data_IF_242169533654
#
_entry.id   IF_242169533654
#
_cell.length_a   1.000
_cell.length_b   1.000
_cell.length_c   1.000
_cell.angle_alpha   90.00
_cell.angle_beta   90.00
_cell.angle_gamma   90.00
#
_symmetry.space_group_name_H-M   'P 1'
#
loop_
_entity.id
_entity.type
_entity.pdbx_description
1 polymer ?
#
# COMPACT_ATOMS: atom_id res chain seq x y z
N UNK A 1 32.63 -7.10 -20.24
CA UNK A 1 33.14 -7.55 -18.95
C UNK A 1 33.20 -9.22 -18.88
N UNK A 2 33.90 -9.80 -18.10
CA UNK A 2 34.49 -10.80 -18.00
C UNK A 2 32.99 -11.53 -17.31
N UNK A 3 32.85 -12.62 -17.68
CA UNK A 3 31.62 -13.69 -16.86
C UNK A 3 31.69 -13.73 -15.56
N UNK A 4 32.99 -13.73 -14.61
CA UNK A 4 33.31 -13.87 -13.48
C UNK A 4 32.99 -12.08 -12.98
N UNK A 5 33.27 -11.29 -13.69
CA UNK A 5 32.65 -9.89 -12.96
C UNK A 5 31.42 -9.68 -13.50
N UNK A 6 30.48 -10.32 -14.32
CA UNK A 6 28.78 -9.97 -14.60
C UNK A 6 28.18 -11.20 -13.27
N UNK A 7 28.74 -11.65 -12.84
CA UNK A 7 28.22 -12.17 -11.63
C UNK A 7 28.57 -11.19 -10.14
N UNK A 8 29.54 -10.66 -10.18
CA UNK A 8 30.12 -9.39 -9.31
C UNK A 8 29.13 -9.13 -9.41
N UNK A 9 28.70 -8.46 -10.20
CA UNK A 9 27.98 -7.18 -10.85
C UNK A 9 26.39 -7.50 -10.71
N UNK A 10 26.17 -8.73 -10.70
CA UNK A 10 24.64 -9.39 -10.21
C UNK A 10 24.29 -9.14 -8.86
N UNK A 11 25.05 -9.87 -8.36
CA UNK A 11 25.27 -9.63 -6.82
C UNK A 11 25.73 -8.36 -6.25
N UNK A 12 26.01 -7.57 -6.94
CA UNK A 12 26.28 -5.97 -6.42
C UNK A 12 24.88 -5.42 -6.36
N UNK A 13 23.83 -5.64 -7.61
CA UNK A 13 22.62 -5.02 -8.35
C UNK A 13 21.48 -5.47 -6.88
N UNK A 14 21.60 -6.84 -6.84
CA UNK A 14 20.84 -7.58 -5.99
C UNK A 14 20.63 -6.82 -4.52
N UNK A 15 22.07 -6.92 -3.99
CA UNK A 15 21.88 -6.78 -2.47
C UNK A 15 21.80 -4.97 -2.66
N UNK A 16 21.72 -3.85 -3.69
CA UNK A 16 21.70 -2.58 -3.93
C UNK A 16 20.34 -2.28 -4.19
N UNK A 17 19.38 -3.22 -4.65
CA UNK A 17 17.72 -3.53 -4.57
C UNK A 17 17.27 -3.77 -3.50
N UNK A 18 18.13 -4.83 -2.57
CA UNK A 18 17.53 -5.14 -1.06
C UNK A 18 17.64 -3.80 0.16
N UNK A 19 18.76 -2.88 -0.50
CA UNK A 19 19.21 -1.94 0.38
C UNK A 19 18.35 -1.27 0.10
N UNK A 20 17.44 -0.90 -1.14
CA UNK A 20 16.80 0.46 -1.55
C UNK A 20 15.55 0.03 -1.00
N UNK A 21 15.03 -1.19 -0.84
CA UNK A 21 13.72 -1.85 -0.08
C UNK A 21 14.09 -1.53 1.31
N UNK A 22 14.82 -2.45 2.21
CA UNK A 22 14.67 -2.50 3.75
C UNK A 22 15.34 -1.32 4.14
N UNK A 23 16.25 -0.29 3.75
CA UNK A 23 16.92 0.50 4.40
C UNK A 23 16.79 1.86 4.04
N UNK A 24 16.14 1.99 2.39
CA UNK A 24 15.97 3.54 2.19
C UNK A 24 14.15 3.48 2.29
N UNK A 25 13.16 2.24 2.32
CA UNK A 25 11.90 1.89 2.36
C UNK A 25 11.77 2.19 1.02
N UNK A 26 12.05 2.22 -0.41
CA UNK A 26 12.00 2.57 -1.87
C UNK A 26 12.16 1.53 -2.74
N UNK A 27 11.09 1.47 -3.72
CA UNK A 27 11.17 0.82 -4.71
C UNK A 27 11.58 2.03 -5.96
N UNK A 28 12.50 1.44 -6.54
CA UNK A 28 12.79 2.40 -8.01
C UNK A 28 12.01 2.86 -9.11
N UNK A 29 11.08 1.25 -9.71
CA UNK A 29 9.73 1.91 -10.28
C UNK A 29 10.09 1.93 -11.52
N UNK A 30 11.39 1.40 -12.56
CA UNK A 30 11.74 1.36 -13.39
C UNK A 30 13.10 1.20 -13.11
N UNK A 31 13.61 0.53 -13.09
CA UNK A 31 15.16 0.16 -12.58
C UNK A 31 15.45 -1.18 -13.95
N UNK A 32 16.27 -0.64 -14.55
CA UNK A 32 16.44 -1.44 -15.74
C UNK A 32 18.13 -1.27 -16.10
N UNK A 33 18.73 -1.82 -17.27
CA UNK A 33 20.17 -1.44 -17.61
C UNK A 33 20.73 -0.15 -18.05
N UNK A 34 19.39 0.74 -18.41
CA UNK A 34 19.86 2.22 -19.22
C UNK A 34 19.77 2.74 -17.88
N UNK A 35 19.29 2.49 -16.43
CA UNK A 35 19.47 3.00 -15.00
C UNK A 35 20.35 2.92 -14.06
N UNK A 36 21.38 2.18 -14.73
CA UNK A 36 22.43 1.54 -14.06
C UNK A 36 23.38 1.95 -14.78
N UNK A 37 24.96 2.84 -14.13
CA UNK A 37 25.91 3.23 -14.10
C UNK A 37 27.02 1.97 -13.57
N UNK A 38 28.03 1.79 -14.37
CA UNK A 38 28.99 1.34 -14.42
C UNK A 38 30.07 2.17 -14.03
N UNK A 39 30.97 2.33 -12.78
CA UNK A 39 31.87 3.18 -13.02
C UNK A 39 33.31 2.33 -11.50
N UNK A 40 34.29 2.37 -11.69
CA UNK A 40 35.48 1.95 -11.14
C UNK A 40 34.97 0.59 -10.39
N UNK A 41 34.41 -0.13 -11.48
CA UNK A 41 34.07 -1.17 -10.31
C UNK A 41 33.04 -1.47 -9.47
N UNK A 42 32.58 -0.87 -9.54
CA UNK A 42 31.13 -0.29 -8.94
C UNK A 42 29.55 -0.25 -9.55
N UNK A 43 28.28 -0.52 -9.03
CA UNK A 43 27.46 0.11 -9.91
C UNK A 43 26.40 1.22 -9.27
N UNK A 44 26.03 1.82 -9.29
CA UNK A 44 25.38 2.96 -9.25
C UNK A 44 24.06 3.38 -10.24
N UNK A 45 23.15 3.19 -9.06
CA UNK A 45 21.50 3.55 -9.77
C UNK A 45 21.01 5.00 -9.50
N UNK A 46 20.64 5.35 -10.86
CA UNK A 46 20.59 6.76 -11.44
C UNK A 46 18.57 6.67 -11.68
N UNK A 47 18.17 8.26 -11.55
CA UNK A 47 16.75 8.50 -12.17
C UNK A 47 16.00 7.69 -11.09
N UNK A 48 16.43 8.43 -9.59
CA UNK A 48 15.73 7.65 -8.86
C UNK A 48 14.14 8.88 -8.90
N UNK A 49 13.88 9.79 -9.63
CA UNK A 49 12.92 10.71 -9.75
C UNK A 49 11.29 10.02 -9.35
N UNK A 50 11.28 8.76 -9.87
CA UNK A 50 10.04 8.01 -10.38
C UNK A 50 9.47 6.82 -9.18
N UNK A 51 10.85 7.26 -7.99
CA UNK A 51 10.81 6.26 -7.20
C UNK A 51 9.69 6.44 -6.20
N UNK A 52 8.95 5.03 -5.85
CA UNK A 52 7.74 4.86 -4.80
C UNK A 52 8.08 4.59 -3.41
N UNK A 53 7.31 4.84 -2.59
CA UNK A 53 7.41 4.13 -1.31
C UNK A 53 6.95 3.23 -1.33
N UNK A 54 7.65 1.95 -0.10
CA UNK A 54 7.17 0.48 -0.12
C UNK A 54 5.80 0.65 0.05
N UNK A 55 5.08 1.89 0.63
CA UNK A 55 3.72 1.67 1.13
C UNK A 55 2.57 2.01 -0.07
N UNK A 56 3.35 2.34 -1.00
CA UNK A 56 2.17 2.82 -2.27
C UNK A 56 1.35 1.37 -2.65
N UNK A 57 0.61 1.96 -3.27
CA UNK A 57 -0.85 0.42 -3.94
C UNK A 57 0.15 -0.39 -4.97
N UNK A 58 0.82 0.42 -5.54
CA UNK A 58 1.70 0.18 -6.67
C UNK A 58 2.97 -0.59 -6.63
N UNK A 59 3.58 -0.65 -5.29
CA UNK A 59 4.96 -0.74 -5.08
C UNK A 59 5.41 -2.39 -5.44
N UNK A 60 4.45 -3.07 -5.28
CA UNK A 60 4.96 -4.50 -5.44
C UNK A 60 5.05 -4.57 -6.96
N UNK A 61 3.72 -4.07 -7.40
CA UNK A 61 4.28 -4.51 -9.14
C UNK A 61 5.61 -3.83 -9.85
N UNK A 62 5.48 -2.97 -9.00
CA UNK A 62 7.14 -2.17 -9.92
C UNK A 62 8.16 -2.85 -9.13
N UNK A 63 8.40 -3.53 -8.46
CA UNK A 63 9.37 -4.28 -7.62
C UNK A 63 9.41 -5.17 -8.45
N UNK A 64 8.26 -6.10 -8.89
CA UNK A 64 8.24 -7.45 -9.87
C UNK A 64 8.80 -7.15 -11.24
N UNK A 65 8.44 -5.90 -11.60
CA UNK A 65 8.99 -5.23 -12.88
C UNK A 65 10.22 -5.01 -13.32
N UNK A 66 11.10 -4.32 -11.76
CA UNK A 66 12.50 -4.43 -11.18
C UNK A 66 13.43 -5.59 -11.68
N UNK A 67 12.71 -6.38 -10.66
CA UNK A 67 13.35 -7.67 -10.49
C UNK A 67 13.05 -8.54 -11.93
N UNK A 68 12.09 -8.87 -12.51
CA UNK A 68 12.62 -8.96 -14.12
C UNK A 68 12.75 -8.46 -14.85
N UNK A 69 13.26 -7.04 -15.27
CA UNK A 69 14.40 -6.62 -15.84
C UNK A 69 15.78 -7.00 -15.40
N UNK A 70 15.66 -6.79 -14.63
CA UNK A 70 17.30 -7.33 -13.81
C UNK A 70 17.56 -9.27 -14.27
N UNK A 71 16.52 -9.70 -13.65
CA UNK A 71 17.08 -11.07 -14.54
C UNK A 71 16.69 -11.35 -15.47
N UNK A 72 16.40 -10.34 -16.55
CA UNK A 72 15.79 -10.86 -18.02
C UNK A 72 17.33 -9.89 -18.33
N UNK A 73 18.04 -9.18 -18.03
CA UNK A 73 19.12 -8.48 -18.37
C UNK A 73 20.65 -9.31 -18.24
N UNK A 74 20.69 -9.76 -16.99
CA UNK A 74 21.84 -10.79 -16.72
C UNK A 74 21.68 -11.92 -17.08
N UNK A 75 20.87 -12.42 -17.74
CA UNK A 75 20.30 -13.64 -18.89
C UNK A 75 20.65 -13.67 -20.18
N UNK A 76 20.56 -12.49 -20.63
CA UNK A 76 20.58 -12.57 -22.13
C UNK A 76 21.80 -11.88 -22.31
N UNK A 77 22.43 -10.81 -21.50
CA UNK A 77 23.67 -10.02 -22.10
C UNK A 77 24.79 -10.64 -20.93
N UNK A 78 24.32 -11.69 -19.92
CA UNK A 78 25.49 -12.01 -18.86
C UNK A 78 25.77 -13.24 -18.95
N UNK A 79 24.63 -14.02 -19.76
CA UNK A 79 24.95 -14.94 -20.01
C UNK A 79 24.77 -16.32 -18.87
N UNK A 80 24.63 -15.54 -18.25
CA UNK A 80 24.00 -16.25 -16.21
C UNK A 80 22.87 -17.05 -16.35
N UNK A 81 23.08 -17.44 -15.27
CA UNK A 81 21.71 -18.25 -14.93
C UNK A 81 21.14 -17.50 -13.17
N UNK A 82 20.38 -16.34 -13.54
CA UNK A 82 20.05 -15.33 -12.35
C UNK A 82 18.93 -15.79 -11.64
N UNK A 83 18.19 -15.53 -10.46
CA UNK A 83 17.29 -16.06 -9.84
C UNK A 83 16.11 -15.99 -10.45
N UNK A 84 15.12 -17.11 -10.00
CA UNK A 84 13.65 -16.66 -10.73
C UNK A 84 13.20 -15.04 -10.16
N UNK A 85 12.39 -14.18 -10.70
CA UNK A 85 11.71 -13.47 -10.27
C UNK A 85 10.86 -13.67 -9.48
N UNK A 86 10.64 -14.68 -8.58
CA UNK A 86 9.81 -14.70 -7.65
C UNK A 86 11.25 -14.99 -6.47
N UNK A 87 12.32 -15.75 -6.58
CA UNK A 87 13.09 -16.13 -6.03
C UNK A 87 13.86 -14.48 -5.62
N UNK A 88 14.03 -13.78 -6.69
CA UNK A 88 14.44 -12.35 -6.07
C UNK A 88 13.49 -11.27 -5.56
N UNK A 89 12.20 -11.33 -5.83
CA UNK A 89 11.76 -10.51 -5.02
C UNK A 89 11.73 -10.91 -3.10
N UNK A 90 11.10 -12.25 -2.78
CA UNK A 90 10.97 -12.66 -1.93
C UNK A 90 12.78 -12.55 -1.29
N UNK A 91 13.80 -12.24 -1.73
CA UNK A 91 15.20 -12.22 -1.30
C UNK A 91 14.84 -10.61 -0.94
N UNK A 92 14.32 -10.10 -1.65
CA UNK A 92 14.38 -8.31 -1.45
C UNK A 92 13.67 -7.80 -0.50
N UNK A 93 12.11 -8.51 -0.39
CA UNK A 93 11.61 -8.01 0.53
C UNK A 93 11.66 -9.00 1.78
N UNK A 94 12.14 -9.91 1.95
CA UNK A 94 12.37 -10.65 3.57
C UNK A 94 12.75 -9.96 4.37
N UNK A 95 11.99 -9.63 5.95
CA UNK A 95 12.60 -8.72 6.51
C UNK A 95 13.46 -9.74 7.37
N UNK A 96 13.13 -10.73 7.45
CA UNK A 96 13.94 -11.46 8.68
C UNK A 96 15.73 -11.72 8.44
N UNK A 97 15.86 -11.74 6.96
CA UNK A 97 17.59 -11.65 6.96
C UNK A 97 18.40 -10.06 7.38
N UNK A 98 19.12 -10.72 8.33
CA UNK A 98 20.18 -9.86 8.78
C UNK A 98 21.31 -8.89 8.09
N UNK A 99 21.39 -7.59 7.99
CA UNK A 99 22.45 -7.48 6.84
C UNK A 99 23.94 -7.91 7.30
N UNK A 100 24.16 -8.34 7.93
CA UNK A 100 25.28 -9.88 8.19
C UNK A 100 25.61 -10.86 7.64
N UNK A 101 24.45 -11.09 7.70
CA UNK A 101 23.71 -12.54 7.39
C UNK A 101 23.35 -13.20 5.23
N UNK A 102 23.10 -11.42 4.75
CA UNK A 102 23.20 -11.19 3.32
C UNK A 102 24.05 -12.02 2.63
N UNK A 103 25.41 -12.25 3.10
CA UNK A 103 25.90 -13.22 1.67
C UNK A 103 26.10 -14.72 2.06
N UNK A 104 26.14 -14.87 3.32
CA UNK A 104 25.66 -16.58 2.84
C UNK A 104 24.44 -16.70 2.40
N UNK A 105 23.36 -16.45 2.68
CA UNK A 105 22.34 -15.92 2.10
C UNK A 105 22.32 -16.43 0.36
N UNK A 106 22.78 -15.56 -0.13
CA UNK A 106 23.23 -15.67 -1.51
C UNK A 106 24.48 -16.82 -1.95
N UNK A 107 25.28 -17.21 -1.16
CA UNK A 107 25.50 -18.24 -1.60
C UNK A 107 25.14 -19.21 -1.70
N UNK A 108 24.46 -19.53 -0.21
CA UNK A 108 23.16 -20.27 -0.25
C UNK A 108 22.43 -20.37 -1.40
N UNK A 109 21.48 -19.31 -2.46
CA UNK A 109 20.83 -19.64 -3.29
C UNK A 109 21.64 -19.69 -4.52
N UNK A 110 22.63 -19.17 -4.39
CA UNK A 110 23.91 -19.50 -5.93
C UNK A 110 24.60 -20.80 -5.85
N UNK A 111 24.10 -21.96 -4.61
CA UNK A 111 24.38 -23.19 -5.00
C UNK A 111 23.55 -24.21 -5.30
N UNK A 112 21.90 -23.66 -4.97
CA UNK A 112 20.68 -24.08 -5.70
C UNK A 112 20.88 -23.98 -6.93
N UNK A 113 20.79 -22.18 -7.61
CA UNK A 113 20.63 -22.29 -8.70
C UNK A 113 21.77 -22.92 -9.73
N UNK A 114 23.07 -22.99 -9.21
CA UNK A 114 23.98 -24.17 -9.79
C UNK A 114 23.86 -25.50 -10.11
N UNK A 115 22.59 -25.92 -9.37
CA UNK A 115 22.36 -27.24 -9.48
C UNK A 115 21.56 -27.66 -9.83
N UNK A 116 20.19 -26.06 -10.60
CA UNK A 116 19.29 -25.91 -11.81
C UNK A 116 19.84 -26.00 -13.03
N UNK A 117 19.24 -27.13 -13.94
CA UNK A 117 19.66 -27.06 -15.46
C UNK A 117 18.99 -25.81 -16.03
N UNK A 118 20.00 -25.55 -16.89
CA UNK A 118 19.99 -23.51 -17.41
C UNK A 118 18.55 -23.37 -18.61
N UNK A 119 17.37 -24.62 -19.19
CA UNK A 119 16.57 -24.48 -19.61
C UNK A 119 15.61 -24.20 -18.72
N UNK A 120 14.73 -23.53 -18.65
CA UNK A 120 13.35 -23.03 -17.91
C UNK A 120 12.28 -23.26 -18.48
N UNK A 121 11.80 -24.82 -17.91
CA UNK A 121 10.25 -25.42 -18.55
C UNK A 121 9.46 -24.41 -18.85
N UNK A 122 8.67 -24.76 -19.64
CA UNK A 122 7.21 -23.73 -20.38
C UNK A 122 6.19 -23.50 -18.74
N UNK A 123 6.87 -25.13 -17.79
CA UNK A 123 5.75 -24.53 -16.48
C UNK A 123 6.24 -23.13 -15.35
N UNK A 124 7.84 -23.28 -15.86
CA UNK A 124 8.17 -22.08 -15.02
C UNK A 124 7.98 -20.19 -15.40
N UNK A 125 7.62 -20.58 -16.99
CA UNK A 125 7.27 -19.32 -17.51
C UNK A 125 6.19 -18.99 -16.99
N UNK A 126 4.91 -20.12 -17.47
CA UNK A 126 3.91 -19.76 -16.58
C UNK A 126 3.74 -19.54 -15.45
N UNK A 127 4.65 -19.99 -14.14
CA UNK A 127 4.39 -19.56 -12.90
C UNK A 127 4.99 -18.03 -12.73
N UNK A 128 5.98 -18.03 -13.53
CA UNK A 128 6.44 -16.85 -13.47
C UNK A 128 5.81 -15.52 -14.26
N UNK A 129 4.87 -15.81 -15.19
CA UNK A 129 3.89 -14.79 -15.71
C UNK A 129 2.92 -15.05 -14.96
N UNK A 130 2.13 -15.76 -14.52
CA UNK A 130 1.01 -15.60 -13.42
C UNK A 130 1.43 -14.66 -12.01
N UNK A 131 2.57 -15.03 -11.15
CA UNK A 131 2.81 -14.20 -10.24
C UNK A 131 3.14 -12.78 -10.45
N UNK A 132 3.42 -12.46 -12.03
CA UNK A 132 3.57 -11.02 -12.73
C UNK A 132 2.00 -10.68 -12.19
N UNK A 133 0.59 -11.35 -13.21
CA UNK A 133 -0.74 -10.82 -13.21
C UNK A 133 -1.45 -11.25 -11.61
N UNK A 134 -0.69 -12.05 -10.19
CA UNK A 134 -1.23 -12.27 -8.83
C UNK A 134 -0.83 -10.89 -8.64
N UNK A 135 -2.64 -10.55 -7.76
CA UNK A 135 -2.51 -9.43 -6.68
C UNK A 135 -1.84 -9.84 -5.40
N UNK A 136 -1.07 -9.44 -4.93
CA UNK A 136 -0.52 -9.82 -3.44
C UNK A 136 -1.09 -8.36 -2.65
N UNK A 137 -1.86 -9.11 -1.65
CA UNK A 137 -2.36 -7.90 -0.79
C UNK A 137 -0.72 -7.39 0.19
N UNK A 138 -1.04 -6.28 0.85
CA UNK A 138 -0.04 -6.01 1.48
C UNK A 138 -0.13 -5.61 2.92
N UNK A 139 -1.73 -5.57 3.55
CA UNK A 139 -1.60 -5.93 4.66
C UNK A 139 -3.25 -6.93 4.99
N UNK A 140 -3.36 -6.89 6.19
CA UNK A 140 -4.40 -7.97 6.12
C UNK A 140 -5.72 -7.02 5.75
N UNK A 141 -5.98 -5.62 5.82
CA UNK A 141 -6.79 -4.96 5.43
C UNK A 141 -7.74 -4.90 4.04
N UNK A 142 -6.44 -5.32 3.31
CA UNK A 142 -6.70 -5.54 1.86
C UNK A 142 -7.38 -6.77 1.34
N UNK A 143 -7.10 -8.05 1.83
CA UNK A 143 -7.79 -8.99 1.81
C UNK A 143 -9.21 -8.80 1.60
N UNK A 144 -10.06 -8.53 0.91
CA UNK A 144 -11.68 -8.30 1.12
C UNK A 144 -12.53 -9.02 1.75
N UNK A 145 -11.92 -10.37 1.09
CA UNK A 145 -12.88 -11.78 1.11
C UNK A 145 -12.01 -13.01 1.68
N UNK A 146 -11.78 -12.67 2.87
CA UNK A 146 -10.47 -13.84 3.98
C UNK A 146 -11.47 -15.32 4.16
N UNK A 147 -12.98 -14.86 4.43
CA UNK A 147 -14.02 -16.27 4.50
C UNK A 147 -13.46 -16.76 3.29
N UNK A 148 -14.12 -16.71 1.82
CA UNK A 148 -13.74 -17.03 0.73
C UNK A 148 -12.60 -17.57 0.08
N UNK A 149 -11.83 -17.12 0.45
CA UNK A 149 -10.03 -17.59 0.09
C UNK A 149 -9.85 -18.46 1.23
N UNK A 150 -10.23 -18.73 2.02
CA UNK A 150 -10.10 -19.52 3.23
C UNK A 150 -10.65 -21.05 2.74
N UNK A 151 -12.17 -20.98 2.00
CA UNK A 151 -13.24 -21.55 1.95
C UNK A 151 -12.13 -22.59 1.00
N UNK A 152 -12.20 -21.53 -0.02
CA UNK A 152 -10.94 -22.03 -1.71
C UNK A 152 -9.78 -22.56 -1.54
N UNK A 153 -9.30 -22.60 -0.58
CA UNK A 153 -8.01 -23.52 0.26
C UNK A 153 -8.57 -24.32 1.30
N UNK A 154 -9.38 -24.63 1.77
CA UNK A 154 -10.10 -26.00 2.15
C UNK A 154 -10.62 -26.38 0.84
N UNK A 155 -11.02 -26.05 0.35
CA UNK A 155 -11.59 -26.88 -1.54
C UNK A 155 -10.34 -27.30 -2.40
N UNK A 156 -9.20 -26.55 -1.88
CA UNK A 156 -7.41 -26.81 -2.82
C UNK A 156 -7.60 -26.82 -4.05
N UNK A 157 -8.49 -25.21 -4.26
CA UNK A 157 -8.59 -24.85 -5.61
C UNK A 157 -7.87 -23.11 -5.44
N UNK A 158 -7.50 -22.93 -4.37
CA UNK A 158 -6.75 -21.58 -3.81
C UNK A 158 -5.33 -22.03 -5.00
N UNK A 159 -4.89 -20.47 -5.63
CA UNK A 159 -3.90 -19.72 -5.91
C UNK A 159 -2.42 -19.91 -4.88
N UNK A 160 -1.74 -20.98 -5.65
CA UNK A 160 -0.67 -21.31 -4.24
C UNK A 160 0.24 -19.62 -4.10
N UNK A 161 0.12 -18.82 -4.72
CA UNK A 161 0.67 -17.35 -4.69
C UNK A 161 0.08 -17.00 -3.68
N UNK A 162 -1.49 -16.98 -3.68
CA UNK A 162 -1.93 -16.22 -2.22
C UNK A 162 -1.72 -16.76 -1.35
N UNK A 163 -1.94 -17.68 -0.73
CA UNK A 163 -1.39 -18.37 0.23
C UNK A 163 -0.14 -18.18 0.75
N UNK A 164 0.71 -18.20 -0.34
CA UNK A 164 2.25 -17.51 0.15
C UNK A 164 2.22 -15.95 0.30
N UNK A 165 1.85 -15.85 -0.05
CA UNK A 165 1.14 -13.93 -0.32
C UNK A 165 0.99 -13.49 0.79
N UNK A 166 -0.49 -14.07 1.89
CA UNK A 166 -0.98 -14.17 3.31
C UNK A 166 0.01 -14.67 4.65
N UNK A 167 0.68 -15.76 3.99
CA UNK A 167 1.86 -15.73 4.70
C UNK A 167 2.41 -15.11 5.09
N UNK A 168 2.96 -14.35 4.22
CA UNK A 168 4.11 -13.28 4.35
C UNK A 168 3.75 -11.60 5.51
N UNK A 169 2.43 -11.84 5.51
CA UNK A 169 2.08 -10.75 6.05
C UNK A 169 1.88 -10.66 7.77
N UNK A 170 3.33 -11.54 8.27
CA UNK A 170 3.06 -11.33 9.65
C UNK A 170 3.19 -10.36 10.37
N UNK A 171 2.13 -10.05 11.17
CA UNK A 171 1.74 -8.73 11.97
C UNK A 171 3.01 -8.40 13.26
N UNK A 172 3.45 -7.15 13.47
CA UNK A 172 4.47 -6.47 14.25
C UNK A 172 3.45 -6.22 15.22
N UNK A 173 3.54 -7.46 16.27
CA UNK A 173 3.15 -7.17 17.57
C UNK A 173 3.75 -5.95 18.42
N UNK A 174 3.32 -5.03 18.17
CA UNK A 174 3.92 -3.90 19.37
C UNK A 174 3.87 -4.06 20.81
N UNK A 175 5.30 -4.38 21.67
CA UNK A 175 5.64 -4.12 23.05
C UNK A 175 6.82 -4.88 23.38
N UNK A 176 7.45 -4.85 24.28
CA UNK A 176 8.50 -4.86 24.11
C UNK A 176 8.80 -6.03 25.78
N UNK A 177 9.75 -6.32 26.53
CA UNK A 177 10.95 -7.75 25.48
C UNK A 177 11.04 -8.98 26.97
N UNK A 178 10.99 -10.07 26.63
CA UNK A 178 11.51 -11.22 27.41
C UNK A 178 11.79 -12.15 26.20
N UNK A 179 12.70 -12.97 26.43
CA UNK A 179 13.67 -14.01 25.33
C UNK A 179 13.25 -15.14 24.71
N UNK A 180 13.17 -15.44 23.71
CA UNK A 180 13.61 -16.71 22.89
C UNK A 180 12.47 -17.81 23.61
N UNK A 181 11.69 -18.43 22.30
CA UNK A 181 11.19 -19.15 22.07
C UNK A 181 10.30 -19.47 20.62
N UNK A 182 11.13 -20.29 19.54
CA UNK A 182 10.44 -20.56 18.38
C UNK A 182 8.73 -20.46 17.87
N UNK A 183 8.33 -19.12 16.94
CA UNK A 183 7.40 -19.05 16.53
C UNK A 183 6.46 -20.10 16.25
N UNK A 184 4.96 -19.94 17.30
CA UNK A 184 4.26 -21.36 16.99
C UNK A 184 3.20 -20.29 15.98
N UNK A 185 2.51 -21.75 14.91
CA UNK A 185 1.76 -21.08 14.09
C UNK A 185 0.90 -20.88 14.20
N UNK A 186 -0.04 -20.01 13.83
CA UNK A 186 -1.25 -19.36 14.17
C UNK A 186 -2.66 -20.75 13.96
N UNK A 187 -2.21 -21.67 13.75
CA UNK A 187 -2.96 -22.94 14.01
C UNK A 187 -3.42 -23.56 15.28
N UNK A 188 -2.52 -23.40 15.89
CA UNK A 188 -2.90 -23.94 17.47
C UNK A 188 -3.29 -22.68 18.40
N UNK A 189 -3.58 -21.81 18.21
CA UNK A 189 -4.61 -20.62 19.25
C UNK A 189 -6.35 -21.03 18.92
N UNK A 190 -6.54 -21.52 17.53
CA UNK A 190 -7.56 -21.67 17.79
C UNK A 190 -8.23 -22.77 17.92
N UNK A 191 -7.67 -23.17 18.68
CA UNK A 191 -8.27 -24.45 19.79
C UNK A 191 -8.18 -24.46 21.25
N UNK A 192 -8.33 -23.22 21.38
CA UNK A 192 -8.43 -23.31 22.78
C UNK A 192 -9.95 -22.07 23.00
N UNK A 193 -11.28 -22.43 23.61
CA UNK A 193 -12.40 -22.18 23.81
C UNK A 193 -11.69 -20.99 25.66
N UNK A 194 -11.82 -19.94 25.57
CA UNK A 194 -11.62 -19.28 26.63
C UNK A 194 -13.00 -18.12 26.42
N UNK A 195 -14.04 -18.30 27.35
CA UNK A 195 -14.84 -16.83 27.33
C UNK A 195 -13.91 -16.26 28.69
N UNK A 196 -13.60 -14.68 28.10
CA UNK A 196 -14.00 -13.79 29.28
C UNK A 196 -14.57 -12.43 28.47
N UNK A 197 -15.99 -11.89 29.18
CA UNK A 197 -16.52 -10.64 29.42
C UNK A 197 -15.35 -9.82 30.12
N UNK A 198 -15.06 -8.60 29.43
CA UNK A 198 -14.49 -7.45 30.43
C UNK A 198 -14.92 -6.42 29.57
N UNK A 199 -15.42 -5.53 30.90
CA UNK A 199 -16.23 -4.27 30.69
C UNK A 199 -15.46 -3.03 30.09
N UNK A 200 -16.99 -1.72 30.03
CA UNK A 200 -16.23 -0.43 29.70
C UNK A 200 -15.51 0.16 30.36
N UNK A 201 -14.27 1.17 29.63
CA UNK A 201 -14.42 2.41 30.45
C UNK A 201 -13.80 3.38 28.87
N UNK A 202 -13.72 4.77 29.50
CA UNK A 202 -13.65 5.24 28.58
C UNK A 202 -11.78 6.33 28.36
N UNK A 203 -11.28 7.08 27.66
CA UNK A 203 -10.56 8.20 27.75
C UNK A 203 -9.43 7.51 26.02
N UNK A 204 -9.45 9.32 25.67
CA UNK A 204 -9.26 10.33 25.95
C UNK A 204 -8.89 11.33 24.56
N UNK A 205 -9.37 12.42 23.99
CA UNK A 205 -9.29 12.84 22.35
C UNK A 205 -7.71 13.43 22.52
N UNK A 206 -7.05 13.71 21.31
CA UNK A 206 -5.70 14.59 20.98
C UNK A 206 -6.04 14.48 19.52
N UNK A 207 -6.79 16.03 19.37
CA UNK A 207 -7.08 16.39 17.81
C UNK A 207 -5.77 17.56 17.40
N UNK A 208 -4.90 17.06 16.88
CA UNK A 208 -3.48 18.32 16.20
C UNK A 208 -4.72 18.89 15.14
N UNK A 209 -4.70 20.21 15.40
CA UNK A 209 -5.17 21.69 14.35
C UNK A 209 -3.87 21.69 13.44
N UNK A 210 -3.44 21.05 12.43
CA UNK A 210 -3.04 21.81 11.20
C UNK A 210 -4.06 22.46 9.83
N UNK A 211 -3.26 23.76 9.94
CA UNK A 211 -4.23 24.28 8.62
C UNK A 211 -4.23 24.54 8.12
N UNK A 212 -5.80 24.23 6.79
CA UNK A 212 -5.96 23.98 5.36
C UNK A 212 -6.25 25.29 4.54
N UNK A 213 -5.10 25.69 3.82
CA UNK A 213 -5.60 27.55 3.25
C UNK A 213 -6.65 27.13 1.72
N UNK A 214 -7.16 28.34 1.30
CA UNK A 214 -8.04 28.32 0.46
C UNK A 214 -8.16 27.61 -0.78
N UNK A 215 -9.53 27.26 -1.19
CA UNK A 215 -9.38 26.54 -2.10
C UNK A 215 -10.60 26.97 -2.76
N UNK A 216 -10.74 27.96 -3.96
CA UNK A 216 -11.35 28.88 -5.24
C UNK A 216 -12.32 28.47 -5.30
N UNK A 217 -13.59 28.60 -5.34
CA UNK A 217 -14.73 28.31 -5.73
C UNK A 217 -14.94 28.66 -7.12
N UNK A 218 -14.71 27.52 -8.10
CA UNK A 218 -14.55 27.92 -9.44
C UNK A 218 -16.15 26.84 -10.02
N UNK A 219 -17.23 27.68 -9.79
CA UNK A 219 -18.69 27.27 -10.00
C UNK A 219 -18.74 27.41 -11.56
N UNK A 220 -18.65 26.17 -12.54
CA UNK A 220 -18.83 26.01 -13.69
C UNK A 220 -19.19 24.55 -14.28
N UNK A 221 -20.91 24.64 -13.94
CA UNK A 221 -21.11 23.19 -14.18
C UNK A 221 -21.73 23.72 -15.02
N UNK A 222 -21.95 23.83 -16.48
CA UNK A 222 -22.37 23.48 -17.91
C UNK A 222 -22.53 21.84 -17.69
N UNK A 223 -23.68 21.43 -17.36
CA UNK A 223 -24.37 20.10 -16.77
C UNK A 223 -25.07 19.70 -18.82
N UNK A 224 -24.67 19.75 -19.57
CA UNK A 224 -24.93 19.11 -20.92
C UNK A 224 -25.73 18.29 -20.36
N UNK A 225 -26.85 17.71 -21.01
CA UNK A 225 -27.83 17.17 -21.11
C UNK A 225 -27.55 15.58 -22.00
N UNK A 226 -26.70 15.24 -21.94
CA UNK A 226 -26.56 13.33 -22.58
C UNK A 226 -27.33 12.94 -22.02
N UNK A 227 -28.87 12.24 -23.07
CA UNK A 227 -29.84 11.36 -22.48
C UNK A 227 -28.75 10.14 -22.89
N UNK A 228 -28.50 9.04 -21.97
CA UNK A 228 -27.39 7.96 -22.04
C UNK A 228 -29.38 6.89 -21.70
N UNK A 229 -29.53 6.42 -23.22
CA UNK A 229 -30.20 5.71 -23.25
C UNK A 229 -29.73 4.32 -22.49
N UNK A 230 -30.06 4.28 -21.25
CA UNK A 230 -30.16 2.21 -21.10
C UNK A 230 -30.68 1.56 -21.67
N UNK A 231 -30.03 0.61 -22.62
CA UNK A 231 -30.23 -0.77 -22.80
C UNK A 231 -30.55 -1.75 -21.34
N UNK A 232 -31.91 -1.48 -20.91
CA UNK A 232 -32.43 -3.05 -19.56
C UNK A 232 -32.12 -4.40 -20.20
N UNK A 233 -31.21 -5.01 -20.01
CA UNK A 233 -30.57 -6.23 -20.39
C UNK A 233 -31.59 -7.53 -19.38
N UNK A 234 -32.70 -7.14 -19.13
CA UNK A 234 -33.96 -8.36 -18.86
C UNK A 234 -34.90 -8.15 -19.37
N UNK A 235 -35.48 -9.04 -20.31
CA UNK A 235 -36.60 -9.06 -20.73
C UNK A 235 -37.72 -8.98 -20.20
N UNK A 236 -38.40 -7.31 -19.83
CA UNK A 236 -39.64 -7.32 -19.01
C UNK A 236 -40.43 -6.48 -20.07
N UNK A 237 -41.80 -6.47 -19.96
CA UNK A 237 -42.59 -6.14 -20.93
C UNK A 237 -42.24 -4.17 -21.16
N UNK A 238 -42.02 -3.94 -22.68
CA UNK A 238 -42.23 -2.32 -22.57
C UNK A 238 -43.26 -1.45 -21.42
N UNK A 239 -42.48 -0.51 -20.80
CA UNK A 239 -43.26 0.33 -20.28
C UNK A 239 -44.04 0.96 -20.92
N UNK A 240 -45.28 1.85 -20.80
CA UNK A 240 -45.80 2.85 -21.81
C UNK A 240 -44.93 4.16 -21.40
N UNK A 241 -44.69 4.89 -22.71
CA UNK A 241 -44.41 6.45 -22.03
C UNK A 241 -44.24 7.04 -21.61
N UNK A 242 -45.89 7.17 -20.79
CA UNK A 242 -46.69 7.68 -19.39
C UNK A 242 -45.67 7.24 -17.99
N UNK A 243 -45.27 6.04 -17.74
CA UNK A 243 -44.57 5.77 -17.04
C UNK A 243 -43.39 6.08 -16.83
N UNK A 244 -42.62 6.30 -17.78
CA UNK A 244 -41.30 6.47 -18.32
C UNK A 244 -41.05 8.00 -17.80
N UNK A 245 -42.03 8.86 -18.24
CA UNK A 245 -42.40 9.89 -17.74
C UNK A 245 -42.18 10.24 -16.62
N UNK A 246 -43.01 9.60 -15.95
CA UNK A 246 -43.40 9.44 -14.04
C UNK A 246 -42.18 9.24 -13.29
N UNK A 247 -41.22 8.20 -13.72
CA UNK A 247 -39.82 7.62 -13.18
C UNK A 247 -39.02 9.16 -13.64
N UNK A 248 -38.72 9.63 -14.71
CA UNK A 248 -38.11 10.98 -15.08
C UNK A 248 -38.11 11.77 -13.75
N UNK A 249 -39.53 12.21 -13.85
CA UNK A 249 -39.98 13.06 -12.90
C UNK A 249 -39.85 12.82 -11.20
N UNK A 250 -39.68 12.07 -11.04
CA UNK A 250 -39.80 11.40 -10.25
C UNK A 250 -38.43 11.54 -8.99
N UNK A 251 -37.31 11.13 -10.42
CA UNK A 251 -36.12 11.36 -9.90
C UNK A 251 -35.24 12.46 -9.89
N UNK A 252 -35.91 13.34 -10.97
CA UNK A 252 -35.88 14.84 -10.15
C UNK A 252 -36.11 15.31 -9.68
N UNK A 253 -37.01 14.97 -8.71
CA UNK A 253 -37.82 15.70 -7.51
C UNK A 253 -36.80 14.96 -6.06
N UNK A 254 -36.20 14.07 -6.40
CA UNK A 254 -35.50 13.33 -5.62
C UNK A 254 -34.10 14.32 -5.19
N UNK A 255 -33.19 14.53 -6.85
CA UNK A 255 -32.30 15.78 -6.73
C UNK A 255 -32.75 16.44 -6.19
N UNK A 256 -33.77 17.05 -6.56
CA UNK A 256 -34.05 18.44 -5.84
C UNK A 256 -34.09 18.44 -4.47
N UNK A 257 -34.89 17.42 -3.94
CA UNK A 257 -34.72 17.06 -2.15
C UNK A 257 -33.43 16.99 -1.43
N UNK A 258 -32.57 16.05 -2.46
CA UNK A 258 -31.34 15.55 -1.85
C UNK A 258 -30.53 17.30 -1.79
N UNK A 259 -30.03 17.89 -3.13
CA UNK A 259 -30.08 19.05 -3.28
C UNK A 259 -30.24 20.17 -1.80
N UNK A 260 -31.75 20.16 -1.47
CA UNK A 260 -32.48 20.20 -0.04
C UNK A 260 -31.38 20.23 1.07
N UNK A 261 -31.70 19.26 1.13
CA UNK A 261 -31.22 18.33 2.31
C UNK A 261 -29.61 19.00 2.57
N UNK A 262 -29.09 18.68 1.81
CA UNK A 262 -26.96 18.91 1.78
C UNK A 262 -27.46 21.03 2.36
N UNK A 263 -27.88 21.62 1.19
CA UNK A 263 -28.01 22.69 1.87
C UNK A 263 -28.63 23.29 2.87
N UNK A 264 -29.72 22.18 3.03
CA UNK A 264 -30.29 22.84 4.91
C UNK A 264 -28.60 21.94 6.20
N UNK A 265 -27.64 21.00 5.59
CA UNK A 265 -27.12 20.67 6.20
C UNK A 265 -25.87 21.59 6.46
N UNK A 266 -25.74 22.27 5.31
CA UNK A 266 -24.68 23.26 5.07
C UNK A 266 -24.85 24.22 6.20
N UNK A 267 -26.10 24.91 6.24
CA UNK A 267 -26.38 25.76 6.80
C UNK A 267 -26.36 25.58 8.64
N UNK A 268 -26.89 24.75 8.85
CA UNK A 268 -26.71 23.86 10.08
C UNK A 268 -25.52 23.61 10.59
N UNK A 269 -24.33 23.30 9.71
CA UNK A 269 -23.16 23.08 10.57
C UNK A 269 -22.39 24.59 10.57
N UNK A 270 -22.66 25.48 9.89
CA UNK A 270 -22.29 26.97 9.64
C UNK A 270 -22.86 27.41 10.57
N UNK A 271 -24.29 26.97 11.39
CA UNK A 271 -24.47 27.84 12.31
C UNK A 271 -23.93 26.85 13.58
N UNK A 272 -23.83 25.96 13.78
CA UNK A 272 -23.21 25.12 15.02
C UNK A 272 -21.66 25.56 15.35
N UNK A 273 -20.65 25.87 14.22
CA UNK A 273 -19.34 26.60 13.81
C UNK A 273 -19.32 27.81 15.09
N UNK A 274 -20.80 28.06 14.82
CA UNK A 274 -20.72 30.11 15.12
C UNK A 274 -21.20 29.99 16.03
N UNK A 275 -22.06 29.08 16.94
CA UNK A 275 -22.43 29.15 17.93
C UNK A 275 -21.45 28.21 19.07
N UNK A 276 -20.44 27.17 18.92
CA UNK A 276 -19.26 26.93 19.28
C UNK A 276 -18.19 27.87 19.35
N UNK A 277 -18.06 28.93 17.94
CA UNK A 277 -16.88 29.89 18.76
C UNK A 277 -17.58 31.03 19.45
N UNK A 278 -18.80 31.18 19.65
CA UNK A 278 -19.26 32.16 20.73
C UNK A 278 -19.64 31.85 22.15
N UNK A 279 -19.64 30.54 22.50
CA UNK A 279 -19.46 29.99 23.25
C UNK A 279 -17.89 29.87 23.84
N UNK A 280 -16.89 29.74 23.31
CA UNK A 280 -15.14 29.61 23.51
C UNK A 280 -15.29 31.20 23.76
N UNK A 281 -15.87 32.36 22.71
CA UNK A 281 -15.40 33.82 23.44
C UNK A 281 -15.94 33.80 24.60
N UNK A 282 -16.86 33.13 24.74
CA UNK A 282 -17.63 33.75 26.64
C UNK A 282 -16.72 33.55 27.59
N UNK A 283 -16.08 32.23 27.90
CA UNK A 283 -14.96 31.71 28.52
C UNK A 283 -13.34 31.95 28.10
N UNK A 284 -13.01 33.36 26.75
CA UNK A 284 -11.97 33.44 26.75
C UNK A 284 -11.11 34.53 27.55
N UNK A 285 -9.72 34.10 27.79
CA UNK A 285 -9.21 34.99 28.57
C UNK A 285 -8.98 36.50 28.25
N UNK A 286 -9.46 37.48 28.87
CA UNK A 286 -8.87 38.94 28.77
C UNK A 286 -7.88 39.25 27.91
N UNK A 287 -8.06 40.17 26.85
CA UNK A 287 -6.94 40.72 26.51
C UNK A 287 -5.66 40.96 26.70
N UNK A 288 -6.17 42.08 27.71
CA UNK A 288 -5.19 42.71 28.51
C UNK A 288 -4.57 41.61 29.61
N UNK A 289 -5.21 40.47 29.83
CA UNK A 289 -4.09 39.58 30.91
C UNK A 289 -3.23 38.67 30.17
N UNK A 290 -3.53 38.19 29.13
CA UNK A 290 -2.92 37.41 27.67
C UNK A 290 -1.34 38.30 27.55
N UNK A 291 -1.91 39.82 27.08
CA UNK A 291 -0.53 40.59 26.81
C UNK A 291 0.10 40.82 27.57
N UNK A 292 -0.28 40.73 29.63
CA UNK A 292 0.92 40.83 31.10
C UNK A 292 1.28 39.75 30.78
N UNK A 293 0.75 38.90 30.83
CA UNK A 293 1.63 37.35 30.72
C UNK A 293 2.67 37.04 29.45
N UNK A 294 2.46 37.78 28.50
CA UNK A 294 3.49 37.81 27.72
C UNK A 294 4.67 38.82 27.08
N UNK A 295 4.05 39.89 28.33
CA UNK A 295 5.09 40.75 28.70
C UNK A 295 6.09 40.25 29.78
N UNK A 296 5.17 39.37 30.50
CA UNK A 296 6.59 39.31 31.79
C UNK A 296 6.97 38.21 31.75
N UNK A 297 6.93 36.91 30.45
CA UNK A 297 7.33 35.49 29.96
C UNK A 297 9.02 36.53 29.19
N UNK A 298 8.64 37.32 28.85
CA UNK A 298 9.59 38.24 27.38
C UNK A 298 10.85 38.69 28.57
N UNK A 299 10.04 39.28 30.21
CA UNK A 299 11.17 40.08 30.69
C UNK A 299 12.15 38.77 31.68
N UNK A 300 11.35 37.55 31.77
CA UNK A 300 12.01 36.20 32.27
C UNK A 300 13.07 35.86 31.22
N UNK A 301 12.56 35.72 30.33
CA UNK A 301 13.34 35.09 29.09
C UNK A 301 14.93 36.24 28.58
N UNK A 302 15.00 37.30 29.25
CA UNK A 302 16.20 38.32 29.08
C UNK A 302 16.88 38.53 29.84
N UNK A 303 16.54 37.73 31.47
CA UNK A 303 17.92 37.71 32.47
C UNK A 303 18.24 36.02 32.42
#
# INVERSE_FOLDING_TARGET
>A
LSETRYRECYLYCVKMMRTMYQKCRLVHGDLSEYNILYYQTRLYFIDVSQSVEHEHPSANDFLRKDCRNIADYFRKTGGLNPMTTQELFDFVTDPRIADEDVDEHLEAIQRVIAERPVERTNEEQVDAAVFMSTFIPRSLGEVLHSEREQMAYQEGTMEKALVTAISRLEVEHATPPVPATQGTRLMDILNEDDDRELDSESSEDEDSDEDDEEAGDSESDEDEDEDEEEEDPTGRVPLTDEQRAAFRQQKREEREQLKAIEKQNKKARKQETKDEKKTKRQTKIPKHVKKRHKKLAHQKGKK
#
